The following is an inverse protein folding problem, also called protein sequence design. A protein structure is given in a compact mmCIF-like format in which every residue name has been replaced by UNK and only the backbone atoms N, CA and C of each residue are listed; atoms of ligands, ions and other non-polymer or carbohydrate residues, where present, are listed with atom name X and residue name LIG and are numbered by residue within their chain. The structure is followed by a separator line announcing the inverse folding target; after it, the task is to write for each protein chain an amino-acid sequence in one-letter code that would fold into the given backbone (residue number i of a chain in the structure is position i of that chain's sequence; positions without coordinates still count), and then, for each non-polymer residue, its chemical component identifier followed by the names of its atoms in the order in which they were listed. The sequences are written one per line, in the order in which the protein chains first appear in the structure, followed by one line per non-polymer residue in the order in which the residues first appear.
data_IF_196652192031
#
_entry.id   IF_196652192031
#
_cell.length_a   1.000
_cell.length_b   1.000
_cell.length_c   1.000
_cell.angle_alpha   90.00
_cell.angle_beta   90.00
_cell.angle_gamma   90.00
#
_symmetry.space_group_name_H-M   'P 1'
#
loop_
_entity.id
_entity.type
_entity.pdbx_description
1 polymer ?
#
# COMPACT_ATOMS: atom_id res chain seq x y z
N UNK A 1 -18.20 -21.22 43.18
CA UNK A 1 -16.41 -21.47 42.66
C UNK A 1 -17.14 -21.02 41.06
N UNK A 2 -17.13 -19.97 40.81
CA UNK A 2 -17.27 -18.99 39.40
C UNK A 2 -16.58 -19.55 38.61
N UNK A 3 -17.06 -20.46 37.79
CA UNK A 3 -16.32 -20.62 36.39
C UNK A 3 -15.89 -19.95 35.57
N UNK A 4 -14.57 -19.61 36.04
CA UNK A 4 -13.93 -18.37 35.07
C UNK A 4 -14.06 -19.00 32.95
N UNK A 5 -15.17 -18.44 32.68
CA UNK A 5 -14.95 -18.81 31.11
C UNK A 5 -13.52 -18.57 30.88
N UNK A 6 -12.63 -19.50 29.79
CA UNK A 6 -11.78 -19.60 28.99
C UNK A 6 -12.35 -18.86 27.94
N UNK A 7 -11.30 -17.56 27.44
CA UNK A 7 -11.67 -16.72 26.24
C UNK A 7 -11.16 -17.84 25.49
N UNK A 8 -12.10 -17.63 24.00
CA UNK A 8 -11.87 -18.89 22.97
C UNK A 8 -10.63 -17.93 22.26
N UNK A 9 -9.47 -18.70 22.05
CA UNK A 9 -8.51 -18.87 21.65
C UNK A 9 -8.11 -18.75 20.19
N UNK A 10 -7.90 -17.68 19.46
CA UNK A 10 -8.45 -17.69 18.23
C UNK A 10 -6.53 -18.95 17.59
N UNK A 11 -7.60 -19.59 16.80
CA UNK A 11 -6.09 -20.63 16.02
C UNK A 11 -5.91 -19.50 14.80
N UNK A 12 -5.19 -18.99 14.63
CA UNK A 12 -4.29 -18.53 13.48
C UNK A 12 -4.04 -19.37 12.05
N UNK A 13 -4.63 -20.97 12.23
CA UNK A 13 -3.77 -22.14 11.23
C UNK A 13 -5.22 -22.65 10.78
N UNK A 14 -6.44 -22.52 11.68
CA UNK A 14 -7.35 -23.28 11.18
C UNK A 14 -8.68 -22.55 10.49
N UNK A 15 -8.92 -22.32 9.27
CA UNK A 15 -9.50 -21.65 8.61
C UNK A 15 -11.16 -22.48 8.23
N UNK A 16 -11.29 -23.58 9.23
CA UNK A 16 -12.72 -24.00 9.06
C UNK A 16 -13.69 -23.29 10.20
N UNK A 17 -14.55 -23.19 10.03
CA UNK A 17 -15.96 -22.85 10.07
C UNK A 17 -16.43 -22.82 11.68
N UNK A 18 -14.97 -23.68 12.84
CA UNK A 18 -15.35 -24.04 14.02
C UNK A 18 -14.31 -22.84 14.65
N UNK A 19 -13.46 -22.04 13.43
CA UNK A 19 -12.41 -21.21 14.26
C UNK A 19 -13.18 -19.85 15.02
N UNK A 20 -13.53 -19.73 15.98
CA UNK A 20 -13.63 -19.01 16.96
C UNK A 20 -12.95 -17.51 15.86
N UNK A 21 -13.46 -16.87 15.04
CA UNK A 21 -13.41 -15.40 14.62
C UNK A 21 -14.08 -14.22 15.88
N UNK A 22 -13.60 -13.40 16.67
CA UNK A 22 -14.31 -12.71 17.55
C UNK A 22 -15.00 -11.62 16.91
N UNK A 23 -15.79 -11.73 17.24
CA UNK A 23 -17.50 -11.09 16.60
C UNK A 23 -16.86 -9.31 16.29
N UNK A 24 -17.34 -8.59 15.69
CA UNK A 24 -16.89 -7.36 15.48
C UNK A 24 -17.30 -6.62 16.68
N UNK A 25 -16.68 -5.59 17.59
CA UNK A 25 -17.19 -5.40 18.36
C UNK A 25 -18.66 -4.04 17.85
N UNK A 26 -19.46 -3.88 19.17
CA UNK A 26 -20.90 -3.59 18.63
C UNK A 26 -20.99 -1.70 18.34
N UNK A 27 -19.65 -1.12 19.22
CA UNK A 27 -19.55 0.27 19.12
C UNK A 27 -18.23 0.59 18.70
N UNK A 28 -18.32 0.33 17.71
CA UNK A 28 -16.06 0.38 17.35
C UNK A 28 -16.42 1.91 17.33
N UNK A 29 -15.18 2.42 17.98
CA UNK A 29 -14.17 3.28 18.42
C UNK A 29 -13.73 4.00 16.95
N UNK A 30 -13.05 5.53 16.77
CA UNK A 30 -12.04 5.99 15.77
C UNK A 30 -10.94 5.24 15.74
N UNK A 31 -10.36 4.72 16.90
CA UNK A 31 -9.24 4.44 17.13
C UNK A 31 -9.16 3.09 16.30
N UNK A 32 -10.63 2.35 16.62
CA UNK A 32 -10.66 0.56 16.75
C UNK A 32 -10.16 0.50 14.54
N UNK A 33 -11.15 1.97 14.16
CA UNK A 33 -11.48 1.81 12.47
C UNK A 33 -9.70 2.04 12.43
N UNK A 34 -9.00 3.11 13.11
CA UNK A 34 -7.77 3.21 12.26
C UNK A 34 -6.48 2.39 12.67
N UNK A 35 -6.80 1.43 13.61
CA UNK A 35 -6.38 0.16 13.19
C UNK A 35 -6.69 -1.03 12.32
N UNK A 36 -8.17 -1.02 12.57
CA UNK A 36 -8.52 -2.17 11.19
C UNK A 36 -7.81 -1.69 10.05
N UNK A 37 -7.98 -0.81 9.89
CA UNK A 37 -7.56 0.18 8.27
C UNK A 37 -5.94 -0.23 8.19
N UNK A 38 -5.22 0.27 9.29
CA UNK A 38 -3.91 0.18 9.34
C UNK A 38 -3.56 -1.35 9.47
N UNK A 39 -4.07 -2.50 9.97
CA UNK A 39 -3.87 -3.54 9.87
C UNK A 39 -4.30 -4.42 8.36
N UNK A 40 -5.14 -4.09 7.89
CA UNK A 40 -5.70 -4.46 6.12
C UNK A 40 -4.63 -4.00 5.36
N UNK A 41 -4.10 -2.68 5.73
CA UNK A 41 -3.05 -2.08 4.77
C UNK A 41 -1.50 -2.83 4.96
N UNK A 42 -1.50 -3.18 6.39
CA UNK A 42 -0.04 -3.97 6.76
C UNK A 42 -0.55 -5.11 5.44
N UNK A 43 -1.22 -6.07 6.14
CA UNK A 43 -1.86 -7.13 5.18
C UNK A 43 -1.67 -6.70 3.64
N UNK A 44 -2.13 -5.85 3.12
CA UNK A 44 -1.85 -5.72 2.22
C UNK A 44 -0.52 -5.37 1.03
N UNK A 45 0.02 -4.56 2.26
CA UNK A 45 1.95 -4.54 2.01
C UNK A 45 2.97 -5.60 2.17
N UNK A 46 2.28 -6.72 2.95
CA UNK A 46 3.16 -7.84 3.30
C UNK A 46 3.00 -9.16 2.46
N UNK A 47 1.16 -9.29 2.66
CA UNK A 47 1.01 -10.60 1.72
C UNK A 47 1.25 -10.47 0.09
N UNK A 48 0.53 -9.32 -0.35
CA UNK A 48 0.75 -8.80 -1.91
C UNK A 48 2.37 -9.04 -2.10
N UNK A 49 3.26 -10.07 -2.15
CA UNK A 49 4.90 -9.77 -2.18
C UNK A 49 4.96 -11.02 -3.51
N UNK A 50 6.27 -11.05 -4.30
CA UNK A 50 6.75 -11.53 -5.01
C UNK A 50 6.71 -13.61 -4.86
N UNK A 51 6.27 -13.70 -3.78
CA UNK A 51 5.63 -15.48 -3.53
C UNK A 51 4.69 -15.73 -3.92
N UNK A 52 3.62 -14.52 -2.80
CA UNK A 52 2.02 -14.77 -3.26
C UNK A 52 2.10 -14.54 -4.86
N UNK A 53 2.57 -13.27 -5.65
CA UNK A 53 2.11 -13.44 -7.13
C UNK A 53 2.39 -14.70 -7.41
N UNK A 54 3.88 -15.31 -7.26
CA UNK A 54 4.56 -16.30 -8.28
C UNK A 54 3.50 -17.59 -7.90
N UNK A 55 2.83 -17.56 -6.66
CA UNK A 55 2.01 -18.59 -6.13
C UNK A 55 0.82 -18.87 -6.61
N UNK A 56 0.38 -17.32 -6.85
CA UNK A 56 -1.12 -17.19 -7.68
C UNK A 56 -1.04 -17.05 -8.85
N UNK A 57 0.37 -16.89 -9.82
CA UNK A 57 0.33 -17.20 -11.39
C UNK A 57 0.54 -18.79 -11.67
N UNK A 58 1.46 -19.74 -10.43
CA UNK A 58 1.59 -20.89 -10.42
C UNK A 58 0.42 -22.09 -10.13
N UNK A 59 -0.75 -21.31 -9.33
CA UNK A 59 -1.73 -22.23 -8.87
C UNK A 59 -2.82 -22.30 -10.55
N UNK A 60 -3.29 -23.50 -10.96
CA UNK A 60 -3.71 -23.44 -11.96
C UNK A 60 -4.67 -22.62 -12.64
N UNK A 61 -5.80 -22.56 -11.31
CA UNK A 61 -7.01 -22.21 -10.76
C UNK A 61 -7.26 -20.93 -11.03
N UNK A 62 -6.76 -20.18 -10.38
CA UNK A 62 -6.15 -18.75 -10.37
C UNK A 62 -5.75 -17.83 -11.02
N UNK A 63 -4.75 -18.53 -11.94
CA UNK A 63 -4.04 -18.35 -13.27
C UNK A 63 -4.86 -17.63 -14.06
N UNK A 64 -5.63 -19.53 -14.19
CA UNK A 64 -7.18 -19.02 -15.33
C UNK A 64 -7.98 -17.81 -15.18
N UNK A 65 -8.50 -17.55 -13.62
CA UNK A 65 -9.43 -16.99 -12.99
C UNK A 65 -8.57 -15.24 -13.36
N UNK A 66 -7.71 -15.35 -13.07
CA UNK A 66 -6.75 -14.11 -13.33
C UNK A 66 -6.42 -13.68 -14.87
N UNK A 67 -6.31 -14.86 -15.47
CA UNK A 67 -6.26 -14.22 -17.07
C UNK A 67 -7.49 -13.93 -17.49
N UNK A 68 -8.93 -14.76 -17.20
CA UNK A 68 -9.91 -14.28 -17.74
C UNK A 68 -10.43 -12.62 -17.09
N UNK A 69 -10.12 -12.49 -16.17
CA UNK A 69 -10.20 -10.99 -15.48
C UNK A 69 -9.61 -9.84 -16.19
N UNK A 70 -8.87 -10.41 -16.72
CA UNK A 70 -7.44 -9.61 -17.82
C UNK A 70 -7.72 -9.18 -19.40
N UNK A 71 -8.27 -10.24 -19.48
CA UNK A 71 -9.46 -10.24 -20.79
C UNK A 71 -10.07 -9.38 -20.59
N UNK A 72 -10.99 -9.55 -19.79
CA UNK A 72 -12.08 -8.88 -19.72
C UNK A 72 -11.93 -7.23 -19.41
N UNK A 73 -10.75 -6.55 -18.96
CA UNK A 73 -10.57 -5.68 -18.57
C UNK A 73 -9.70 -5.08 -19.71
N UNK A 74 -8.93 -5.77 -20.50
CA UNK A 74 -8.74 -5.04 -21.93
C UNK A 74 -9.90 -4.43 -22.88
N UNK A 75 -10.53 -5.73 -23.03
CA UNK A 75 -12.04 -5.75 -23.89
C UNK A 75 -12.50 -4.40 -23.48
N UNK A 76 -12.73 -4.03 -22.54
CA UNK A 76 -13.43 -3.39 -21.73
C UNK A 76 -12.60 -1.73 -22.21
N UNK A 77 -11.48 -1.52 -22.10
CA UNK A 77 -10.25 -0.77 -22.14
C UNK A 77 -10.59 -0.22 -24.02
N UNK A 78 -10.05 -1.46 -24.38
CA UNK A 78 -10.20 -1.27 -26.08
C UNK A 78 -11.48 -0.34 -26.30
N UNK A 79 -12.59 -1.01 -25.68
CA UNK A 79 -13.83 -0.40 -25.98
C UNK A 79 -13.89 0.78 -25.70
N UNK A 80 -14.08 1.30 -24.64
CA UNK A 80 -13.67 2.76 -24.36
C UNK A 80 -12.63 3.70 -25.17
N UNK A 81 -11.42 3.04 -25.21
CA UNK A 81 -11.03 3.89 -26.61
C UNK A 81 -11.29 3.93 -27.66
N UNK A 82 -12.01 3.13 -28.12
CA UNK A 82 -12.61 3.04 -29.71
C UNK A 82 -13.97 3.90 -30.05
N UNK A 83 -14.00 4.11 -28.58
CA UNK A 83 -15.56 4.97 -28.32
C UNK A 83 -14.96 6.41 -28.08
N UNK A 84 -13.58 6.59 -27.39
CA UNK A 84 -12.87 7.97 -27.24
C UNK A 84 -12.71 9.06 -28.61
N UNK A 85 -12.48 7.95 -29.26
CA UNK A 85 -11.72 8.20 -30.65
C UNK A 85 -12.61 8.61 -31.79
N UNK A 86 -13.80 9.11 -31.21
CA UNK A 86 -14.97 9.20 -31.84
C UNK A 86 -15.65 11.04 -31.81
N UNK A 87 -15.16 11.45 -30.23
CA UNK A 87 -15.39 12.64 -29.21
C UNK A 87 -14.45 13.52 -29.49
N UNK A 88 -14.55 14.14 -30.18
CA UNK A 88 -13.81 15.98 -30.41
C UNK A 88 -13.78 16.50 -28.92
N UNK A 89 -12.32 16.44 -28.78
CA UNK A 89 -12.15 17.38 -27.46
C UNK A 89 -12.86 18.56 -27.24
N UNK A 90 -14.04 18.38 -26.09
CA UNK A 90 -14.58 19.47 -25.76
C UNK A 90 -13.78 19.54 -24.41
N UNK A 91 -12.92 20.64 -24.49
CA UNK A 91 -11.89 21.08 -23.04
C UNK A 91 -13.36 21.71 -21.90
N UNK A 92 -14.05 21.03 -21.03
CA UNK A 92 -14.09 21.60 -19.65
C UNK A 92 -13.53 22.17 -18.81
N UNK A 93 -13.84 23.03 -18.44
CA UNK A 93 -13.01 24.26 -17.63
C UNK A 93 -13.67 24.01 -16.03
N UNK A 94 -12.89 22.72 -15.65
CA UNK A 94 -13.14 21.92 -14.37
C UNK A 94 -12.35 22.92 -13.30
N UNK A 95 -12.63 24.04 -13.08
CA UNK A 95 -12.06 24.49 -11.96
C UNK A 95 -11.89 23.74 -10.39
N UNK A 96 -10.53 22.88 -10.57
CA UNK A 96 -10.37 22.17 -9.27
C UNK A 96 -10.21 22.81 -8.27
N UNK A 97 -10.56 23.03 -7.41
CA UNK A 97 -10.82 23.92 -6.46
C UNK A 97 -9.21 23.06 -5.37
N UNK A 98 -8.04 24.12 -5.66
CA UNK A 98 -7.19 23.51 -5.17
C UNK A 98 -7.15 23.62 -3.50
N UNK A 99 -6.76 22.68 -2.93
CA UNK A 99 -6.20 22.18 -1.28
C UNK A 99 -5.06 22.77 -1.25
N UNK A 100 -5.20 23.27 0.07
CA UNK A 100 -3.93 24.12 0.55
C UNK A 100 -3.08 23.09 0.31
N UNK A 101 -1.68 23.80 -0.39
CA UNK A 101 -0.54 23.69 -1.06
C UNK A 101 -0.42 22.82 0.48
N UNK A 102 0.54 21.57 0.51
CA UNK A 102 1.41 20.87 1.67
C UNK A 102 2.67 21.82 1.48
N UNK A 103 3.27 22.33 2.52
CA UNK A 103 4.35 22.52 2.59
C UNK A 103 5.37 21.30 1.79
N UNK A 104 5.86 21.21 0.93
CA UNK A 104 6.50 20.71 -0.34
C UNK A 104 7.86 20.10 0.46
N UNK A 105 8.58 18.75 0.51
CA UNK A 105 9.60 18.72 0.85
C UNK A 105 10.32 19.52 0.65
N UNK A 106 11.14 19.72 1.87
CA UNK A 106 12.42 20.62 1.97
C UNK A 106 13.52 20.26 0.92
N UNK A 107 14.09 21.12 0.15
CA UNK A 107 15.59 20.89 -0.88
C UNK A 107 16.73 19.84 -0.28
N UNK A 108 17.00 20.40 0.83
CA UNK A 108 17.95 19.80 1.04
C UNK A 108 17.64 18.39 1.69
N UNK A 109 16.71 17.72 2.14
CA UNK A 109 16.25 16.37 2.42
C UNK A 109 15.91 16.08 0.72
N UNK A 110 15.52 16.34 -0.07
CA UNK A 110 15.65 15.95 -1.49
C UNK A 110 17.18 15.40 -1.98
N UNK A 111 18.15 16.46 -1.56
CA UNK A 111 19.60 15.83 -2.16
C UNK A 111 20.14 14.62 -1.34
N UNK A 112 19.91 15.01 0.06
CA UNK A 112 20.28 14.11 0.76
C UNK A 112 19.65 12.69 0.67
N UNK A 113 18.66 12.22 -0.14
CA UNK A 113 17.90 11.15 0.03
C UNK A 113 19.14 10.00 -0.77
N UNK A 114 19.17 8.62 -0.62
CA UNK A 114 19.88 7.41 -0.65
C UNK A 114 19.71 7.48 -2.29
N UNK A 115 20.52 6.90 -3.23
CA UNK A 115 19.95 6.77 -4.55
C UNK A 115 20.41 5.12 -4.98
N UNK A 116 19.42 4.18 -5.45
CA UNK A 116 19.77 3.12 -6.11
C UNK A 116 19.51 3.18 -7.32
N UNK A 117 20.88 2.84 -8.52
CA UNK A 117 20.25 2.68 -10.07
C UNK A 117 19.65 4.21 -11.02
N UNK A 118 20.45 5.04 -9.83
CA UNK A 118 20.04 7.09 -10.34
C UNK A 118 18.66 7.29 -9.50
N UNK A 119 17.86 6.01 -9.00
CA UNK A 119 16.66 6.67 -8.43
C UNK A 119 16.56 7.27 -7.22
N UNK A 120 15.88 7.91 -6.63
CA UNK A 120 15.81 8.42 -4.95
C UNK A 120 14.79 7.67 -3.86
N UNK A 121 15.19 7.43 -3.31
CA UNK A 121 14.63 6.82 -2.32
C UNK A 121 13.19 7.39 -1.86
N UNK A 122 12.10 6.44 -2.01
CA UNK A 122 10.76 6.87 -1.95
C UNK A 122 10.83 6.75 -0.05
N UNK A 123 10.56 7.91 0.19
CA UNK A 123 10.48 8.06 1.89
C UNK A 123 9.57 7.01 2.50
N UNK A 124 7.71 7.53 1.39
CA UNK A 124 7.30 7.03 1.87
C UNK A 124 6.67 5.63 1.87
N UNK A 125 7.91 4.60 1.48
CA UNK A 125 8.00 3.08 1.12
C UNK A 125 8.57 3.01 2.97
N UNK A 126 9.54 3.75 3.63
CA UNK A 126 9.95 3.83 5.04
C UNK A 126 8.84 3.75 5.90
N UNK A 127 8.16 4.69 5.72
CA UNK A 127 7.11 5.03 6.64
C UNK A 127 5.20 3.95 6.55
N UNK A 128 5.31 4.23 8.26
CA UNK A 128 4.16 3.63 8.43
C UNK A 128 2.94 3.68 7.13
N UNK A 129 2.52 4.36 6.43
CA UNK A 129 2.44 5.04 5.27
C UNK A 129 2.56 4.05 3.86
N UNK A 130 3.67 3.13 4.40
CA UNK A 130 3.84 2.47 3.21
C UNK A 130 4.03 2.84 1.51
N UNK A 131 4.53 3.00 0.86
CA UNK A 131 4.07 3.02 -0.38
C UNK A 131 4.28 1.61 -1.43
N UNK A 132 2.79 1.76 -1.98
CA UNK A 132 2.38 0.17 -2.42
C UNK A 132 2.98 0.24 -3.75
N UNK A 133 3.87 1.19 -3.98
CA UNK A 133 4.45 1.07 -5.45
C UNK A 133 3.47 1.31 -6.49
N UNK A 134 3.83 0.33 -8.00
CA UNK A 134 3.04 0.29 -8.56
C UNK A 134 2.60 -1.12 -9.86
N UNK A 135 3.08 -1.93 -8.57
CA UNK A 135 2.83 -3.28 -8.76
C UNK A 135 4.30 -4.25 -9.45
N UNK A 136 5.48 -3.58 -9.34
CA UNK A 136 6.68 -4.08 -9.79
C UNK A 136 7.65 -4.19 -8.39
N UNK A 137 8.05 -4.99 -8.07
CA UNK A 137 9.01 -4.91 -6.93
C UNK A 137 9.87 -3.93 -7.21
N UNK A 138 10.51 -3.19 -5.96
CA UNK A 138 11.41 -2.43 -5.64
C UNK A 138 11.17 -0.78 -6.22
N UNK A 139 9.70 -0.58 -7.41
CA UNK A 139 9.56 0.47 -8.20
C UNK A 139 8.52 1.34 -7.40
N UNK A 140 8.71 2.41 -7.07
CA UNK A 140 7.54 3.41 -6.92
C UNK A 140 6.69 4.10 -7.70
N UNK A 141 5.99 4.34 -7.31
CA UNK A 141 4.49 5.32 -8.55
C UNK A 141 5.23 6.40 -9.46
N UNK A 142 6.47 6.94 -8.21
CA UNK A 142 6.95 7.93 -9.46
C UNK A 142 7.91 7.52 -9.96
N UNK A 143 8.48 7.51 -11.02
CA UNK A 143 9.35 7.34 -12.63
C UNK A 143 11.19 7.93 -11.70
N UNK A 144 11.12 8.88 -10.71
CA UNK A 144 12.09 9.35 -10.47
C UNK A 144 12.84 8.39 -8.96
N UNK A 145 11.96 7.42 -8.27
CA UNK A 145 11.87 7.14 -6.91
C UNK A 145 11.75 5.86 -6.99
N UNK A 146 12.45 5.36 -6.01
CA UNK A 146 12.73 3.32 -6.25
C UNK A 146 11.98 3.15 -4.65
N UNK A 147 11.76 2.08 -4.40
CA UNK A 147 11.59 1.55 -3.06
C UNK A 147 12.81 0.18 -2.70
N UNK A 148 13.70 0.73 -1.67
CA UNK A 148 14.67 0.00 -1.33
C UNK A 148 15.26 0.18 0.36
N UNK A 149 15.59 -0.96 0.77
CA UNK A 149 16.51 -0.37 2.29
C UNK A 149 17.50 0.21 1.97
N UNK A 150 17.82 1.52 3.11
CA UNK A 150 19.28 2.20 2.67
C UNK A 150 19.79 1.72 3.67
N UNK A 151 21.27 2.01 3.89
CA UNK A 151 22.35 1.07 4.64
C UNK A 151 22.61 1.83 5.95
N UNK A 152 21.82 3.00 5.01
CA UNK A 152 22.31 4.32 6.36
C UNK A 152 21.07 5.05 5.82
N UNK A 153 20.14 6.30 7.14
CA UNK A 153 19.94 7.11 6.34
C UNK A 153 20.46 8.63 6.74
N UNK A 154 20.59 9.33 6.63
CA UNK A 154 21.13 10.81 6.67
C UNK A 154 19.81 11.32 7.80
N UNK A 155 20.24 11.79 8.93
CA UNK A 155 19.51 13.03 9.72
C UNK A 155 18.96 13.75 9.12
N UNK A 156 19.24 14.59 7.93
CA UNK A 156 18.11 15.63 8.07
C UNK A 156 16.22 14.88 7.32
N UNK A 157 17.20 13.56 6.24
CA UNK A 157 16.02 12.94 6.10
C UNK A 157 15.47 12.20 7.74
N UNK A 158 15.92 11.51 7.83
CA UNK A 158 15.14 10.78 9.67
C UNK A 158 14.41 11.91 10.30
N UNK A 159 14.86 13.10 10.25
CA UNK A 159 13.85 14.34 11.10
C UNK A 159 12.42 14.08 9.92
N UNK A 160 12.63 14.23 9.05
CA UNK A 160 11.32 15.16 8.39
C UNK A 160 10.44 13.81 7.93
N UNK A 161 10.84 12.67 8.29
CA UNK A 161 10.09 11.82 8.19
C UNK A 161 9.76 11.32 9.92
N UNK A 162 10.13 11.65 10.57
CA UNK A 162 9.33 11.57 11.91
C UNK A 162 8.56 12.90 11.74
N UNK A 163 8.96 14.07 11.64
CA UNK A 163 8.41 15.20 12.29
C UNK A 163 6.96 15.78 10.95
N UNK A 164 7.33 14.93 9.87
CA UNK A 164 6.02 15.35 8.73
C UNK A 164 5.18 13.88 7.89
N UNK A 165 5.98 12.75 8.39
CA UNK A 165 5.44 11.43 7.26
C UNK A 165 4.91 10.45 8.34
N UNK A 166 4.66 10.87 9.66
CA UNK A 166 4.08 9.80 10.60
C UNK A 166 4.99 8.59 11.04
N UNK A 167 6.15 9.30 10.87
CA UNK A 167 7.19 8.23 11.57
C UNK A 167 7.84 6.79 10.33
N UNK A 168 8.23 5.69 10.80
CA UNK A 168 8.80 4.69 10.46
C UNK A 168 8.09 3.67 10.59
N UNK A 169 7.82 2.72 9.83
CA UNK A 169 7.30 1.55 9.84
C UNK A 169 8.68 0.69 10.81
N UNK A 170 7.81 -0.15 11.84
CA UNK A 170 8.71 -1.33 12.55
C UNK A 170 9.72 -1.86 12.13
N UNK A 171 10.15 -2.22 10.85
CA UNK A 171 10.70 -2.83 10.32
C UNK A 171 11.58 -1.83 10.01
N UNK A 172 11.80 -0.15 9.51
CA UNK A 172 12.73 0.48 9.45
C UNK A 172 13.03 1.72 10.91
N UNK A 173 12.82 1.04 12.26
CA UNK A 173 13.12 1.64 13.44
C UNK A 173 14.28 1.84 13.98
N UNK A 174 15.17 0.67 13.25
CA UNK A 174 16.89 0.71 13.43
C UNK A 174 17.49 1.49 12.42
N UNK A 175 16.44 2.16 11.50
CA UNK A 175 17.08 2.96 10.20
C UNK A 175 18.31 4.31 10.57
#
# INVERSE_FOLDING_TARGET
MMLVAEEPVVNMTDFSRKNYIQAAAKDPTYNDLLEALGNLREFGCSFYNEETDDFSLHDALLSELLYDQQKEKIAALTTKMEASSSSGFQRQPGGRERSPKQTGTPKEVLRNLPKQGGLSLCMKYLTKDCCGGNGVTGKCFSTKRAHFRPATLPGPVKDHIVKNMDGFAHEYTDL
#
